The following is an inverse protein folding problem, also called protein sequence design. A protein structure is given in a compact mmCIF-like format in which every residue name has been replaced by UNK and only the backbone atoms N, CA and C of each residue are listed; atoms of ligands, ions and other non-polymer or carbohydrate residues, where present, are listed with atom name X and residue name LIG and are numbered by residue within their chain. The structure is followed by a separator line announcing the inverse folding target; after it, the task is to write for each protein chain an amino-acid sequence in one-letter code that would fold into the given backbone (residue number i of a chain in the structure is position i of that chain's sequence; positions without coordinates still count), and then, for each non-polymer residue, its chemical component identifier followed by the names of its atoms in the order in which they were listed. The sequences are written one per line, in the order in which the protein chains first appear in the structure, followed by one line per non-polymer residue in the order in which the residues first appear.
data_IF_612874073599
#
_entry.id   IF_612874073599
#
_cell.length_a   1.000
_cell.length_b   1.000
_cell.length_c   1.000
_cell.angle_alpha   90.00
_cell.angle_beta   90.00
_cell.angle_gamma   90.00
#
_symmetry.space_group_name_H-M   'P 1'
#
loop_
_entity.id
_entity.type
_entity.pdbx_description
1 polymer ?
#
# COMPACT_ATOMS: atom_id res chain seq x y z
N UNK A 1 -1.27 -20.91 -9.26
CA UNK A 1 -0.56 -20.27 -8.67
C UNK A 1 -1.62 -20.00 -7.62
N UNK A 2 -1.26 -21.20 -6.36
CA UNK A 2 -2.01 -20.99 -5.07
C UNK A 2 -1.67 -19.33 -4.36
N UNK A 3 -2.18 -19.06 -3.51
CA UNK A 3 -2.15 -17.71 -2.41
C UNK A 3 -1.15 -18.08 -1.94
N UNK A 4 -0.73 -19.44 -1.35
CA UNK A 4 0.48 -19.58 -0.74
C UNK A 4 1.68 -19.02 -1.47
N UNK A 5 1.47 -19.90 -2.50
CA UNK A 5 2.79 -19.35 -3.31
C UNK A 5 2.84 -18.13 -4.16
N UNK A 6 1.83 -17.11 -3.60
CA UNK A 6 2.60 -15.74 -3.54
C UNK A 6 2.73 -14.87 -2.35
N UNK A 7 2.94 -15.66 -1.47
CA UNK A 7 3.77 -15.30 0.29
C UNK A 7 4.98 -15.37 -0.08
N UNK A 8 6.03 -14.42 0.23
CA UNK A 8 7.04 -14.03 0.40
C UNK A 8 7.36 -15.33 1.68
N UNK A 9 8.62 -15.78 1.47
CA UNK A 9 9.24 -16.50 2.53
C UNK A 9 9.34 -15.98 3.72
N UNK A 10 9.10 -16.48 4.93
CA UNK A 10 8.85 -15.76 6.41
C UNK A 10 7.59 -15.30 6.51
N UNK A 11 6.86 -15.05 5.78
CA UNK A 11 5.43 -14.27 5.43
C UNK A 11 4.09 -15.23 6.11
N UNK A 12 3.40 -15.09 7.04
CA UNK A 12 2.15 -15.72 7.72
C UNK A 12 1.37 -15.45 6.34
N UNK A 13 0.85 -15.94 5.49
CA UNK A 13 -0.19 -15.52 4.47
C UNK A 13 -1.60 -15.51 5.22
N UNK A 14 -2.27 -15.99 6.32
CA UNK A 14 -3.27 -15.80 6.74
C UNK A 14 -3.27 -14.55 7.97
N UNK A 15 -2.73 -13.57 8.10
CA UNK A 15 -2.30 -12.66 8.81
C UNK A 15 -2.40 -11.37 7.57
N UNK A 16 -3.16 -10.58 8.04
CA UNK A 16 -3.08 -9.51 7.37
C UNK A 16 -1.98 -7.95 7.35
N UNK A 17 -1.71 -7.63 6.39
CA UNK A 17 -0.56 -6.45 6.63
C UNK A 17 -0.88 -5.03 6.41
N UNK A 18 -0.79 -4.28 6.85
CA UNK A 18 -1.43 -3.00 6.73
C UNK A 18 -0.67 -2.81 5.01
N UNK A 19 0.36 -2.73 5.17
CA UNK A 19 1.35 -2.59 3.58
C UNK A 19 0.27 -3.21 2.09
N UNK A 20 -0.29 -4.35 2.52
CA UNK A 20 -1.12 -5.34 1.58
C UNK A 20 -2.40 -4.61 1.32
N UNK A 21 -2.79 -4.49 2.67
CA UNK A 21 -4.08 -3.59 2.80
C UNK A 21 -4.00 -2.42 2.06
N UNK A 22 -3.14 -1.62 1.98
CA UNK A 22 -3.30 0.24 1.31
C UNK A 22 -2.47 -0.70 -0.21
N UNK A 23 -1.72 -1.33 -0.58
CA UNK A 23 -1.79 -2.38 -1.96
C UNK A 23 -3.46 -2.30 -2.57
N UNK A 24 -4.17 -2.86 -2.27
CA UNK A 24 -5.28 -3.91 -2.47
C UNK A 24 -6.41 -2.00 -2.58
N UNK A 25 -6.14 -1.04 -1.75
CA UNK A 25 -6.81 0.24 -1.63
C UNK A 25 -6.49 1.12 -3.02
N UNK A 26 -5.03 0.78 -3.00
CA UNK A 26 -4.50 1.77 -4.37
C UNK A 26 -4.90 1.10 -5.35
N UNK A 27 -5.57 -0.29 -5.55
CA UNK A 27 -5.41 -1.07 -6.85
C UNK A 27 -4.18 -1.83 -7.02
N UNK A 28 -3.18 -1.78 -6.27
CA UNK A 28 -2.32 -2.78 -6.74
C UNK A 28 -2.89 -4.33 -6.64
N UNK A 29 -1.87 -5.31 -6.88
CA UNK A 29 -1.87 -6.65 -7.11
C UNK A 29 -1.50 -8.11 -6.01
N UNK A 30 -0.65 -7.11 -5.60
CA UNK A 30 0.51 -7.07 -3.95
C UNK A 30 0.53 -7.49 -2.73
N UNK A 31 -1.23 -8.73 -2.65
CA UNK A 31 -2.31 -8.75 -1.34
C UNK A 31 -2.51 -10.18 -1.36
N UNK A 32 -3.25 -10.94 -0.38
CA UNK A 32 -3.70 -11.93 -0.46
C UNK A 32 -5.16 -11.63 -0.09
N UNK A 33 -5.91 -12.92 0.01
CA UNK A 33 -7.32 -13.03 0.26
C UNK A 33 -7.48 -12.27 1.43
N UNK A 34 -7.05 -12.44 2.94
CA UNK A 34 -6.96 -11.69 4.23
C UNK A 34 -6.82 -10.34 4.18
N UNK A 35 -6.38 -9.79 3.05
CA UNK A 35 -5.80 -8.23 3.17
C UNK A 35 -7.23 -7.76 2.41
N UNK A 36 -7.42 -8.24 1.32
CA UNK A 36 -9.00 -7.76 0.92
C UNK A 36 -9.96 -7.83 1.80
N UNK A 37 -10.10 -9.26 2.20
CA UNK A 37 -10.98 -8.95 3.56
C UNK A 37 -11.04 -7.96 4.23
N UNK A 38 -10.20 -7.98 5.39
CA UNK A 38 -10.15 -6.70 5.48
C UNK A 38 -9.92 -5.49 4.96
N UNK A 39 -9.39 -5.31 3.94
CA UNK A 39 -9.73 -4.15 3.20
C UNK A 39 -10.89 -3.73 2.80
N UNK A 40 -12.34 -4.57 2.53
CA UNK A 40 -13.38 -4.94 1.98
C UNK A 40 -14.49 -4.32 3.26
N UNK A 41 -13.99 -4.76 4.41
CA UNK A 41 -14.54 -4.33 5.84
C UNK A 41 -13.98 -2.85 5.96
N UNK A 42 -13.17 -2.32 5.58
CA UNK A 42 -12.55 -1.39 6.11
C UNK A 42 -13.56 -0.15 4.63
N UNK A 43 -13.55 -0.61 4.40
CA UNK A 43 -14.67 0.37 3.25
C UNK A 43 -16.38 0.20 3.27
N UNK A 44 -16.71 -1.05 4.24
CA UNK A 44 -17.91 -0.60 4.21
C UNK A 44 -18.24 0.03 5.39
N UNK A 45 -17.20 0.28 6.28
CA UNK A 45 -17.42 1.75 7.51
C UNK A 45 -16.72 3.15 6.57
N UNK A 46 -15.63 3.00 6.02
CA UNK A 46 -15.53 4.33 5.66
C UNK A 46 -14.97 3.70 4.32
N UNK A 47 -16.13 4.50 2.78
CA UNK A 47 -15.85 4.35 1.67
C UNK A 47 -15.36 5.35 0.69
N UNK A 48 -14.72 6.01 1.49
CA UNK A 48 -13.61 7.11 1.06
C UNK A 48 -12.20 6.88 1.41
N UNK A 49 -12.04 5.59 2.09
CA UNK A 49 -10.55 5.11 2.16
C UNK A 49 -9.87 5.05 1.21
N UNK A 50 -10.52 4.51 -0.22
CA UNK A 50 -10.07 4.27 -1.47
C UNK A 50 -9.25 5.68 -2.10
N UNK A 51 -10.08 6.66 -1.71
CA UNK A 51 -10.14 8.00 -2.49
C UNK A 51 -8.22 8.51 -1.34
N UNK A 52 -8.37 8.34 0.25
CA UNK A 52 -7.68 8.77 0.88
C UNK A 52 -6.35 8.82 0.80
N UNK A 53 -6.11 7.03 0.15
CA UNK A 53 -4.69 6.25 -0.20
C UNK A 53 -4.63 6.84 -1.48
N UNK A 54 -5.30 7.08 -2.50
CA UNK A 54 -5.07 8.00 -3.33
C UNK A 54 -4.14 8.86 -2.92
N UNK A 55 -4.91 9.78 -2.68
CA UNK A 55 -4.51 11.51 -2.42
C UNK A 55 -2.96 11.32 -1.49
N UNK A 56 -2.87 10.42 -0.42
CA UNK A 56 -2.25 10.26 0.54
C UNK A 56 -0.51 9.74 -0.78
N UNK A 57 -0.87 9.15 -1.50
CA UNK A 57 0.17 8.80 -2.97
C UNK A 57 0.66 9.96 -3.45
N UNK A 58 -0.24 10.62 -4.22
CA UNK A 58 0.23 11.79 -4.54
C UNK A 58 0.71 12.94 -3.92
N UNK A 59 0.48 12.65 -2.75
CA UNK A 59 1.12 13.83 -1.57
C UNK A 59 2.29 13.90 -1.36
N UNK A 60 2.99 12.54 -1.16
CA UNK A 60 3.89 11.71 -1.29
C UNK A 60 4.69 12.26 -1.99
N UNK A 61 4.44 11.79 -3.65
CA UNK A 61 4.83 12.01 -4.46
C UNK A 61 4.84 13.32 -4.57
N UNK A 62 3.98 14.46 -4.42
CA UNK A 62 4.53 15.78 -5.17
C UNK A 62 4.96 16.39 -4.18
N UNK A 63 5.39 15.91 -2.28
CA UNK A 63 6.10 16.46 -1.82
C UNK A 63 7.78 16.45 -1.93
N UNK A 64 8.03 14.81 -2.34
CA UNK A 64 9.62 14.49 -2.65
C UNK A 64 9.49 14.82 -3.90
N UNK A 65 8.95 15.33 -4.91
CA UNK A 65 9.19 16.07 -6.35
C UNK A 65 9.73 17.72 -6.13
N UNK A 66 8.72 18.24 -5.06
CA UNK A 66 9.04 19.66 -4.30
C UNK A 66 10.54 19.65 -3.81
N UNK A 67 10.46 19.31 -2.75
CA UNK A 67 11.88 19.11 -2.06
C UNK A 67 13.18 18.73 -2.91
N UNK A 68 12.94 17.54 -3.52
CA UNK A 68 14.18 17.24 -4.82
C UNK A 68 14.62 18.55 -5.61
N UNK A 69 13.21 19.44 -6.04
CA UNK A 69 13.35 20.82 -6.89
C UNK A 69 14.02 21.93 -6.15
N UNK A 70 13.91 21.83 -4.40
CA UNK A 70 14.46 22.53 -3.34
C UNK A 70 15.93 22.16 -3.14
N UNK A 71 16.50 21.12 -4.28
CA UNK A 71 18.26 20.47 -4.16
C UNK A 71 17.91 19.49 -2.52
N UNK A 72 17.27 18.92 -1.73
CA UNK A 72 17.43 17.78 -1.39
C UNK A 72 18.07 16.31 -2.20
N UNK A 73 18.79 15.96 -1.70
CA UNK A 73 18.71 15.00 -2.48
C UNK A 73 19.04 13.40 -2.06
N UNK A 74 19.05 13.01 -0.79
CA UNK A 74 18.89 12.11 -0.27
C UNK A 74 17.55 12.56 0.49
N UNK A 75 16.73 10.99 0.56
CA UNK A 75 15.70 10.87 1.22
C UNK A 75 15.41 9.38 1.89
N UNK A 76 15.00 9.36 2.98
CA UNK A 76 15.20 7.61 3.86
C UNK A 76 13.64 7.62 4.34
N UNK A 77 12.96 6.50 3.78
CA UNK A 77 11.41 6.09 3.51
C UNK A 77 11.48 5.14 4.90
N UNK A 78 11.09 4.90 5.79
CA UNK A 78 10.99 4.35 6.77
C UNK A 78 10.11 3.33 6.32
N UNK A 79 8.57 3.37 5.25
CA UNK A 79 7.59 2.66 4.84
C UNK A 79 7.98 2.02 3.70
N UNK A 80 8.45 1.16 3.20
CA UNK A 80 8.65 0.26 2.10
C UNK A 80 7.41 0.19 1.90
N UNK A 81 6.47 0.65 1.01
CA UNK A 81 5.09 0.46 0.15
C UNK A 81 5.78 -0.30 -0.64
N UNK A 82 5.10 -1.56 -1.17
CA UNK A 82 4.50 -2.15 -1.93
C UNK A 82 4.14 -1.39 -3.69
N UNK A 83 5.04 -1.60 -4.29
CA UNK A 83 5.12 -0.92 -5.60
C UNK A 83 4.19 -1.43 -6.36
N UNK A 84 3.06 -0.43 -6.09
CA UNK A 84 1.69 0.00 -7.22
C UNK A 84 1.92 0.23 -8.41
N UNK A 85 1.39 -0.60 -9.80
CA UNK A 85 1.91 -0.54 -10.90
C UNK A 85 1.78 0.91 -11.32
#
# INVERSE_FOLDING_TARGET
MSELERAHPGVDPTVPSSARVYDYLLGGKDHLAVDRAIAERLLSVAPDTRLVARANRQFLTQAVRHMARQGVRQFIDKQAFVRAP
#
